data_IF_018593041706
#
_entry.id   IF_018593041706
#
_cell.length_a   1.000
_cell.length_b   1.000
_cell.length_c   1.000
_cell.angle_alpha   90.00
_cell.angle_beta   90.00
_cell.angle_gamma   90.00
#
_symmetry.space_group_name_H-M   'P 1'
#
loop_
_entity.id
_entity.type
_entity.pdbx_description
1 polymer ?
#
# COMPACT_ATOMS: atom_id res chain seq x y z
N UNK A 1 -14.06 -5.69 -9.28
CA UNK A 1 -13.58 -4.78 -9.38
C UNK A 1 -13.25 -4.47 -7.63
N UNK A 2 -12.20 -4.79 -7.33
CA UNK A 2 -11.88 -4.63 -5.65
C UNK A 2 -12.07 -3.18 -5.55
N UNK A 3 -13.29 -2.71 -4.81
CA UNK A 3 -12.85 -0.85 -4.46
C UNK A 3 -12.17 -0.92 -3.63
N UNK A 4 -11.29 -0.54 -3.59
CA UNK A 4 -9.82 -0.24 -2.97
C UNK A 4 -9.96 1.18 -2.72
N UNK A 5 -10.88 2.05 -2.22
CA UNK A 5 -11.34 3.32 -1.35
C UNK A 5 -10.54 4.11 -0.64
N UNK A 6 -9.17 3.31 -0.50
CA UNK A 6 -8.10 3.99 0.55
C UNK A 6 -7.12 3.74 0.38
N UNK A 7 -6.59 3.53 -1.15
CA UNK A 7 -5.38 3.57 -1.84
C UNK A 7 -5.00 4.82 -2.54
N UNK A 8 -3.52 5.48 -2.23
CA UNK A 8 -3.01 6.48 -2.41
C UNK A 8 -2.00 6.57 -3.65
N UNK A 9 -1.41 5.49 -4.04
CA UNK A 9 -0.97 5.20 -5.47
C UNK A 9 -0.92 3.46 -6.02
N UNK A 10 -0.82 3.64 -7.00
CA UNK A 10 -0.20 2.32 -7.58
C UNK A 10 1.00 1.72 -8.21
N UNK A 11 1.52 0.85 -7.78
CA UNK A 11 3.22 0.49 -8.22
C UNK A 11 2.88 -0.98 -8.75
N UNK A 12 3.85 -1.10 -9.59
CA UNK A 12 4.01 -2.58 -9.98
C UNK A 12 5.46 -3.38 -9.25
N UNK A 13 5.35 -4.17 -9.50
CA UNK A 13 6.77 -5.23 -8.89
C UNK A 13 8.21 -4.54 -9.83
N UNK A 14 8.00 -4.04 -10.82
CA UNK A 14 9.41 -3.22 -11.13
C UNK A 14 9.68 -2.79 -10.77
N UNK A 15 8.66 -1.54 -10.81
CA UNK A 15 7.93 -0.13 -10.00
C UNK A 15 9.09 -0.07 -8.34
N UNK A 16 8.71 -1.06 -7.79
CA UNK A 16 9.52 -1.30 -6.20
C UNK A 16 11.11 -1.88 -6.59
N UNK A 17 11.67 -2.16 -7.68
CA UNK A 17 12.63 -2.73 -7.93
C UNK A 17 13.36 -1.70 -8.33
N UNK A 18 13.13 -0.49 -8.87
CA UNK A 18 13.37 0.17 -9.83
C UNK A 18 13.40 1.80 -9.02
N UNK A 19 12.92 2.04 -8.51
CA UNK A 19 12.25 3.01 -7.26
C UNK A 19 11.17 3.17 -6.15
N UNK A 20 12.21 2.37 -5.23
CA UNK A 20 11.86 1.83 -4.18
C UNK A 20 11.61 3.25 -3.37
N UNK A 21 12.09 3.57 -3.05
CA UNK A 21 12.05 5.35 -2.59
C UNK A 21 10.93 6.27 -2.77
N UNK A 22 10.65 5.93 -3.55
CA UNK A 22 9.56 6.96 -4.43
C UNK A 22 8.34 6.36 -3.83
N UNK A 23 8.40 5.05 -4.21
CA UNK A 23 7.80 4.15 -3.18
C UNK A 23 7.36 3.81 -2.49
N UNK A 24 8.55 3.79 -1.62
CA UNK A 24 8.06 3.99 -0.06
C UNK A 24 7.81 5.47 0.59
N UNK A 25 8.08 6.16 0.04
CA UNK A 25 7.74 8.06 0.61
C UNK A 25 6.23 8.13 -0.11
N UNK A 26 5.72 7.56 -1.10
CA UNK A 26 4.36 7.49 -1.25
C UNK A 26 3.30 6.74 -0.46
N UNK A 27 4.10 5.62 -0.13
CA UNK A 27 3.39 4.89 1.63
C UNK A 27 3.61 5.39 2.46
N UNK A 28 4.12 6.58 2.88
CA UNK A 28 4.40 7.12 4.41
C UNK A 28 3.20 8.46 4.34
N UNK A 29 3.64 8.95 3.15
CA UNK A 29 2.84 10.01 2.82
C UNK A 29 1.05 9.57 2.22
N UNK A 30 1.28 8.82 1.96
CA UNK A 30 -0.52 8.19 1.35
C UNK A 30 -1.47 7.16 2.44
N UNK A 31 -2.27 6.67 2.34
CA UNK A 31 -2.99 5.59 3.05
C UNK A 31 -2.71 4.26 2.36
N UNK A 32 -1.93 4.16 1.49
CA UNK A 32 -0.99 2.94 0.95
C UNK A 32 -0.81 3.15 -0.45
N UNK A 33 0.32 2.00 -0.79
CA UNK A 33 0.27 2.25 -2.58
C UNK A 33 -0.05 0.19 -2.45
N UNK A 34 -0.53 0.18 -3.42
CA UNK A 34 -1.11 -0.83 -4.42
C UNK A 34 -0.11 -1.62 -5.26
N UNK A 35 0.55 -2.66 -4.61
CA UNK A 35 1.56 -3.52 -5.47
C UNK A 35 0.96 -4.79 -6.35
N UNK A 36 1.29 -4.81 -7.79
CA UNK A 36 0.55 -5.04 -9.13
C UNK A 36 1.82 -5.82 -9.37
N UNK A 37 1.24 -7.18 -9.85
CA UNK A 37 1.94 -7.78 -10.64
C UNK A 37 0.95 -8.44 -11.81
N UNK A 38 1.77 -7.90 -13.39
CA UNK A 38 1.04 -8.46 -14.29
C UNK A 38 -0.45 -7.79 -14.31
N UNK A 39 -0.91 -6.58 -13.80
CA UNK A 39 -2.31 -5.86 -13.41
C UNK A 39 -2.95 -6.65 -12.49
N UNK A 40 -2.33 -7.59 -11.91
CA UNK A 40 -3.44 -7.93 -11.02
C UNK A 40 -2.97 -8.02 -9.29
N UNK A 41 -3.78 -6.92 -8.77
CA UNK A 41 -3.19 -6.70 -7.25
C UNK A 41 -2.62 -8.05 -6.38
N UNK A 42 -1.35 -7.99 -5.45
CA UNK A 42 -0.67 -8.95 -5.29
C UNK A 42 -0.18 -8.49 -3.64
N UNK A 43 0.01 -7.29 -3.38
CA UNK A 43 0.02 -6.65 -1.98
C UNK A 43 -0.33 -5.10 -1.72
N UNK A 44 -0.10 -4.89 -0.27
CA UNK A 44 -0.55 -3.53 -0.33
C UNK A 44 0.40 -2.89 0.70
N UNK A 45 1.65 -1.88 0.37
CA UNK A 45 2.28 -1.55 1.30
C UNK A 45 1.91 -0.46 1.59
N UNK A 46 1.90 -0.12 2.97
CA UNK A 46 1.54 0.63 4.23
C UNK A 46 2.66 1.67 5.39
N UNK A 47 2.73 2.66 5.69
CA UNK A 47 3.57 2.82 7.04
C UNK A 47 3.28 1.87 7.97
N UNK A 48 4.54 1.63 8.99
CA UNK A 48 4.19 0.78 9.81
C UNK A 48 3.35 1.83 10.99
N UNK A 49 3.05 2.99 10.92
CA UNK A 49 2.29 3.87 11.71
C UNK A 49 0.59 3.48 11.26
N UNK A 50 0.47 3.46 9.77
CA UNK A 50 -0.85 2.72 9.28
C UNK A 50 -1.23 1.39 9.79
N UNK A 51 -0.35 0.62 9.82
CA UNK A 51 -0.47 -0.64 9.57
C UNK A 51 -1.11 -0.89 11.26
N UNK A 52 -0.16 -0.27 12.10
CA UNK A 52 -0.57 -0.04 13.75
C UNK A 52 -2.26 0.11 13.99
N UNK A 53 -2.25 0.86 13.58
CA UNK A 53 -3.25 1.48 13.62
C UNK A 53 -4.69 0.53 12.73
N UNK A 54 -4.65 0.35 11.43
CA UNK A 54 -5.18 -0.97 11.64
C UNK A 54 -5.53 -1.95 12.37
N UNK A 55 -4.24 -2.63 13.06
CA UNK A 55 -4.26 -3.72 13.78
C UNK A 55 -5.13 -3.61 15.02
N UNK A 56 -5.07 -1.90 15.96
CA UNK A 56 -5.58 -1.93 16.75
C UNK A 56 -7.05 -1.55 16.84
N UNK A 57 -7.39 -1.31 15.55
CA UNK A 57 -9.09 -0.74 15.02
C UNK A 57 -9.55 -1.91 14.91
N UNK A 58 -8.51 -3.35 15.15
CA UNK A 58 -9.32 -4.72 14.48
C UNK A 58 -10.00 -5.00 15.49
N UNK A 59 -9.03 -4.51 17.26
CA UNK A 59 -9.48 -5.08 18.29
C UNK A 59 -10.81 -4.73 19.00
N UNK A 60 -11.38 -4.21 18.61
CA UNK A 60 -12.59 -3.03 18.95
C UNK A 60 -14.02 -3.67 18.45
N UNK A 61 -13.90 -5.15 17.90
CA UNK A 61 -15.30 -5.60 16.97
C UNK A 61 -15.32 -6.79 17.72
#
# INVERSE_FOLDING_TARGET
MYKIDDIGAVASVTDLRTQIDETIQAAEEGRGVLIQKNNEPIAVLVSIKRWRELQSGNERE
#
